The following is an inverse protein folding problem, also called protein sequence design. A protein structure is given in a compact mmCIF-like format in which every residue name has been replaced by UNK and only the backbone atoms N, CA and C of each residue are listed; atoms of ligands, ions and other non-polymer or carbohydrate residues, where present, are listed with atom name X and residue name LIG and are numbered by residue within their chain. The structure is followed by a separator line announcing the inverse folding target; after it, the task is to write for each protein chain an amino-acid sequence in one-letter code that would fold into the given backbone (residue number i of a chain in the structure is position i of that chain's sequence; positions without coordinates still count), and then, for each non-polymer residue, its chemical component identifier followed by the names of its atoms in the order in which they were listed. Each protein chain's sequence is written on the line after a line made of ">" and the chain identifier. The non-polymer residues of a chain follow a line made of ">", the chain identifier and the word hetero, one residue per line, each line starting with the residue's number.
data_IF_356457042941
#
_entry.id   IF_356457042941
#
_cell.length_a   1.000
_cell.length_b   1.000
_cell.length_c   1.000
_cell.angle_alpha   90.00
_cell.angle_beta   90.00
_cell.angle_gamma   90.00
#
_symmetry.space_group_name_H-M   'P 1'
#
loop_
_entity.id
_entity.type
_entity.pdbx_description
1 polymer ?
#
# COMPACT_ATOMS: atom_id res chain seq x y z
N UNK A 1 29.87 -0.77 -0.24
CA UNK A 1 28.97 -0.43 -0.29
C UNK A 1 27.63 -0.74 -0.70
N UNK A 2 28.23 -0.89 -1.28
CA UNK A 2 27.39 -0.74 -0.81
C UNK A 2 26.51 -0.79 -1.38
N UNK A 3 26.22 -0.78 -1.78
CA UNK A 3 25.45 -1.21 -1.72
C UNK A 3 24.05 -1.25 -0.84
N UNK A 4 24.30 -1.13 0.12
CA UNK A 4 22.55 -1.29 0.11
C UNK A 4 22.11 0.39 -0.38
N UNK A 5 23.09 1.04 -0.78
CA UNK A 5 22.77 2.30 -1.46
C UNK A 5 21.66 1.59 -2.63
N UNK A 6 22.07 0.48 -3.11
CA UNK A 6 20.88 0.37 -4.41
C UNK A 6 20.14 -0.30 -4.08
N UNK A 7 19.58 -0.48 -2.79
CA UNK A 7 18.31 -1.86 -2.78
C UNK A 7 16.89 -0.07 -2.68
N UNK A 8 16.13 -0.54 -3.66
CA UNK A 8 14.69 0.32 -3.57
C UNK A 8 14.11 0.23 -2.51
N UNK A 9 13.36 0.67 -2.17
CA UNK A 9 12.28 0.91 -1.15
C UNK A 9 11.15 -0.19 -2.23
N UNK A 10 10.89 -1.17 -0.70
CA UNK A 10 9.35 -2.03 -1.48
C UNK A 10 8.47 -1.61 -0.85
N UNK A 11 7.23 -2.04 -2.28
CA UNK A 11 6.11 -1.45 -1.53
C UNK A 11 4.86 -2.11 -2.26
N UNK A 12 3.93 -2.86 -0.69
CA UNK A 12 3.09 -2.75 -0.92
C UNK A 12 1.83 -2.08 -1.27
N UNK A 13 1.15 -2.13 -2.67
CA UNK A 13 0.25 -1.28 -3.15
C UNK A 13 -1.03 -2.56 -3.22
N UNK A 14 -2.07 -1.18 -2.51
CA UNK A 14 -3.42 -1.96 -2.29
C UNK A 14 -4.69 -1.19 -2.86
N UNK A 15 -4.82 -1.77 -4.19
CA UNK A 15 -6.00 -0.84 -5.01
C UNK A 15 -6.60 -2.12 -5.79
N UNK A 16 -8.12 -1.94 -5.97
CA UNK A 16 -8.73 -2.32 -6.90
C UNK A 16 -9.01 -2.25 -8.18
N UNK A 17 -8.85 -1.27 -8.65
CA UNK A 17 -8.72 -1.18 -9.78
C UNK A 17 -7.58 -0.80 -10.88
N UNK A 18 -7.76 -2.16 -11.56
CA UNK A 18 -6.29 -2.96 -12.19
C UNK A 18 -5.70 -1.92 -12.85
N UNK A 19 -6.18 -0.39 -13.79
CA UNK A 19 -5.62 0.54 -14.82
C UNK A 19 -5.07 1.84 -13.20
N UNK A 20 -5.99 1.37 -12.24
CA UNK A 20 -5.31 2.49 -11.23
C UNK A 20 -3.97 1.80 -10.93
N UNK A 21 -3.79 0.66 -10.57
CA UNK A 21 -2.97 -0.23 -9.84
C UNK A 21 -1.73 -0.14 -10.69
N UNK A 22 -2.42 -0.43 -12.02
CA UNK A 22 -0.86 -0.35 -13.19
C UNK A 22 -0.31 0.61 -13.33
N UNK A 23 -1.12 2.15 -13.56
CA UNK A 23 -0.32 3.75 -12.99
C UNK A 23 0.33 3.24 -12.07
N UNK A 24 -0.26 3.25 -10.67
CA UNK A 24 0.41 3.16 -9.78
C UNK A 24 2.01 2.89 -9.64
N UNK A 25 1.65 1.69 -10.08
CA UNK A 25 2.90 0.99 -10.42
C UNK A 25 3.65 1.49 -11.04
N UNK A 26 3.58 1.87 -12.14
CA UNK A 26 4.40 2.78 -13.49
C UNK A 26 5.16 3.89 -12.89
N UNK A 27 4.48 4.72 -11.96
CA UNK A 27 4.67 5.82 -10.85
C UNK A 27 5.40 5.56 -10.11
N UNK A 28 5.43 4.59 -9.29
CA UNK A 28 6.36 4.31 -8.57
C UNK A 28 7.75 3.56 -9.11
N UNK A 29 7.68 3.11 -10.07
CA UNK A 29 8.73 2.51 -10.62
C UNK A 29 9.72 3.65 -11.43
N UNK A 30 9.26 4.81 -11.92
CA UNK A 30 9.77 5.83 -12.21
C UNK A 30 10.75 6.85 -10.96
N UNK A 31 10.07 6.53 -10.37
CA UNK A 31 10.45 7.28 -8.75
C UNK A 31 11.57 6.66 -7.83
N UNK A 32 11.91 5.46 -8.19
CA UNK A 32 13.05 4.49 -7.84
C UNK A 32 12.13 3.80 -6.50
N UNK A 33 11.03 3.08 -6.38
CA UNK A 33 10.46 1.92 -5.42
C UNK A 33 9.79 1.29 -6.13
N UNK A 34 10.51 -0.59 -5.66
CA UNK A 34 9.70 -1.90 -6.42
C UNK A 34 8.79 -2.01 -5.80
N UNK A 35 7.33 -2.75 -6.48
CA UNK A 35 6.85 -2.89 -6.08
C UNK A 35 6.46 -4.48 -5.62
N UNK A 36 6.56 -4.55 -4.50
CA UNK A 36 6.92 -6.05 -3.97
C UNK A 36 5.31 -6.93 -4.49
N UNK A 37 4.26 -6.08 -3.96
CA UNK A 37 3.09 -6.89 -4.29
C UNK A 37 2.01 -5.78 -4.28
N UNK A 38 0.94 -6.06 -5.22
CA UNK A 38 -0.14 -5.54 -5.88
C UNK A 38 -1.20 -6.01 -5.47
N UNK A 39 -2.18 -5.71 -4.61
CA UNK A 39 -3.57 -6.89 -4.37
C UNK A 39 -4.58 -5.89 -4.83
N UNK A 40 -5.84 -6.55 -4.87
CA UNK A 40 -7.03 -5.65 -4.88
C UNK A 40 -7.64 -6.15 -4.22
N UNK A 41 -7.34 -6.84 -2.99
CA UNK A 41 -8.94 -7.33 -2.01
C UNK A 41 -7.90 -7.32 -1.00
N UNK A 42 -9.21 -6.83 0.14
CA UNK A 42 -9.00 -6.63 1.61
C UNK A 42 -8.18 -7.83 2.43
N UNK A 43 -8.81 -9.05 1.95
CA UNK A 43 -8.39 -10.47 2.04
C UNK A 43 -6.90 -10.48 1.89
N UNK A 44 -6.75 -10.33 0.66
CA UNK A 44 -5.21 -10.99 0.00
C UNK A 44 -4.09 -9.29 1.03
N UNK A 45 -4.60 -8.04 1.01
CA UNK A 45 -3.72 -6.62 1.75
C UNK A 45 -3.54 -7.37 2.82
N UNK A 46 -4.54 -8.18 3.79
CA UNK A 46 -4.73 -8.22 5.07
C UNK A 46 -3.38 -9.73 5.28
N UNK A 47 -3.27 -10.55 4.51
CA UNK A 47 -2.39 -11.43 4.65
C UNK A 47 -1.19 -10.72 4.27
N UNK A 48 -0.58 -9.93 3.17
CA UNK A 48 0.61 -9.62 3.53
C UNK A 48 0.79 -8.77 3.97
N UNK A 49 0.63 -7.74 4.84
CA UNK A 49 0.24 -6.94 5.65
C UNK A 49 1.05 -7.55 7.00
N UNK A 50 0.25 -8.80 7.23
CA UNK A 50 0.51 -9.65 8.50
C UNK A 50 1.88 -10.18 8.06
N UNK A 51 2.38 -10.72 7.15
CA UNK A 51 3.79 -11.53 7.02
C UNK A 51 4.81 -11.11 5.62
N UNK A 52 4.29 -10.11 5.04
CA UNK A 52 4.90 -10.18 3.47
C UNK A 52 6.47 -9.13 3.90
N UNK A 53 6.94 -9.19 2.79
CA UNK A 53 8.14 -8.10 2.93
C UNK A 53 8.31 -7.38 2.26
N UNK A 54 7.97 -5.75 3.14
CA UNK A 54 7.64 -4.82 2.32
C UNK A 54 8.22 -3.46 3.07
N UNK A 55 8.46 -2.40 2.54
CA UNK A 55 8.93 -1.21 3.57
C UNK A 55 7.94 -0.44 3.79
N UNK A 56 6.97 -0.27 2.72
CA UNK A 56 5.90 0.98 2.63
C UNK A 56 4.59 0.28 2.27
N UNK A 57 3.68 0.76 2.70
CA UNK A 57 2.30 0.15 1.97
C UNK A 57 1.57 1.64 1.28
N UNK A 58 0.77 1.32 0.71
CA UNK A 58 -0.19 2.48 -0.17
C UNK A 58 -1.18 2.04 -0.04
N UNK A 59 -2.16 2.59 0.57
CA UNK A 59 -3.63 2.15 0.73
C UNK A 59 -4.40 3.01 0.04
N UNK A 60 -5.45 2.69 -0.46
CA UNK A 60 -6.66 2.98 -1.46
C UNK A 60 -7.89 2.69 0.20
N UNK A 61 -8.14 3.93 0.14
CA UNK A 61 -9.23 3.83 1.44
C UNK A 61 -10.83 2.68 1.36
N UNK A 62 -10.99 2.98 0.44
CA UNK A 62 -11.87 1.62 -0.02
C UNK A 62 -11.83 0.40 -1.48
N UNK A 63 -11.91 -0.53 -0.73
CA UNK A 63 -10.72 -1.63 -2.02
C UNK A 63 -12.11 -2.80 -2.01
N UNK A 64 -12.84 -2.63 -3.27
CA UNK A 64 -13.78 -3.67 -3.48
C UNK A 64 -14.93 -3.26 -2.44
N UNK A 65 -15.09 -2.16 -2.26
CA UNK A 65 -16.74 -2.04 -1.47
C UNK A 65 -16.30 -2.40 -0.23
N UNK A 66 -14.70 -2.31 0.47
CA UNK A 66 -14.30 -2.63 1.81
C UNK A 66 -13.46 -1.79 2.49
N UNK A 67 -13.61 -1.18 3.42
CA UNK A 67 -12.45 -0.20 4.03
C UNK A 67 -11.45 -0.98 4.52
N UNK A 68 -10.62 0.16 4.03
CA UNK A 68 -8.76 -0.39 4.00
C UNK A 68 -8.36 -0.42 5.48
N UNK A 69 -9.34 -0.23 6.50
CA UNK A 69 -8.67 0.58 7.93
C UNK A 69 -7.95 -0.57 8.42
N UNK A 70 -8.97 -2.19 8.55
CA UNK A 70 -8.43 -3.04 9.21
C UNK A 70 -7.04 -3.40 8.62
N UNK A 71 -6.67 -3.70 7.44
CA UNK A 71 -5.10 -3.51 7.09
C UNK A 71 -4.13 -2.13 7.44
N UNK A 72 -4.57 -1.13 7.31
CA UNK A 72 -3.70 -0.19 8.51
C UNK A 72 -3.53 -0.68 9.74
N UNK A 73 -4.61 -1.09 10.24
CA UNK A 73 -4.44 -1.52 11.79
C UNK A 73 -3.24 -2.37 11.77
N UNK A 74 -3.35 -3.51 10.76
CA UNK A 74 -2.02 -4.52 11.02
C UNK A 74 -0.72 -3.91 10.56
N UNK A 75 -0.42 -3.06 9.66
CA UNK A 75 0.59 -2.46 9.23
C UNK A 75 1.63 -1.36 10.89
N UNK A 76 0.00 -0.78 10.83
CA UNK A 76 0.74 0.28 12.37
C UNK A 76 1.14 -1.14 13.60
N UNK A 77 0.64 -1.52 13.87
CA UNK A 77 1.01 -2.70 14.94
C UNK A 77 2.38 -3.74 14.29
N UNK A 78 2.86 -3.56 13.38
CA UNK A 78 4.12 -3.97 12.93
C UNK A 78 4.87 -2.97 12.75
N UNK A 79 4.67 -1.11 12.83
CA UNK A 79 5.48 -0.68 13.08
C UNK A 79 5.79 0.02 11.51
N UNK A 80 5.17 -0.64 10.63
CA UNK A 80 5.74 -0.45 9.04
C UNK A 80 4.57 1.17 8.72
N UNK A 81 5.46 1.76 8.21
CA UNK A 81 4.59 3.17 7.63
C UNK A 81 3.91 2.73 6.10
N UNK A 82 2.59 3.80 6.19
CA UNK A 82 1.58 3.47 4.99
C UNK A 82 0.88 5.15 4.68
N UNK A 83 0.61 4.95 3.66
CA UNK A 83 -0.06 6.39 2.91
C UNK A 83 -0.96 5.93 2.41
N UNK A 84 -2.58 6.56 2.45
CA UNK A 84 -3.56 6.44 2.13
C UNK A 84 -3.64 7.23 0.91
N UNK A 85 -4.27 6.43 -0.32
CA UNK A 85 -4.82 7.39 -1.14
C UNK A 85 -6.52 7.17 -1.73
N UNK A 86 -6.90 8.49 -1.20
CA UNK A 86 -8.29 8.45 -1.32
C UNK A 86 -8.48 8.97 -3.15
N UNK A 87 -9.49 8.57 -3.36
CA UNK A 87 -10.14 9.49 -4.81
C UNK A 87 -11.37 10.47 -4.46
N UNK A 88 -11.49 10.40 -5.55
CA UNK A 88 -12.87 11.82 -5.37
C UNK A 88 -13.27 12.67 -3.74
N UNK A 89 -12.15 12.97 -2.85
CA UNK A 89 -12.31 13.70 -2.01
C UNK A 89 -13.76 12.60 -1.30
N UNK A 90 -13.37 11.84 -0.98
CA UNK A 90 -14.30 10.86 -0.05
C UNK A 90 -13.90 11.88 1.34
N UNK A 91 -15.19 11.24 2.12
CA UNK A 91 -14.62 12.02 3.53
C UNK A 91 -13.69 11.91 4.35
N UNK A 92 -13.63 12.67 5.49
CA UNK A 92 -12.36 12.59 6.21
C UNK A 92 -11.80 11.45 6.64
N UNK A 93 -10.41 10.58 7.15
CA UNK A 93 -10.05 9.86 7.27
C UNK A 93 -10.23 9.86 9.12
N UNK A 94 -10.47 8.45 9.46
CA UNK A 94 -10.41 8.63 10.90
C UNK A 94 -9.51 9.14 11.68
N UNK A 95 -10.13 9.72 13.03
CA UNK A 95 -9.13 10.61 13.59
C UNK A 95 -7.66 9.73 13.67
N UNK A 96 -7.79 8.54 14.07
CA UNK A 96 -6.61 7.75 14.44
C UNK A 96 -5.45 7.87 13.59
N UNK A 97 -5.95 8.21 12.12
CA UNK A 97 -5.21 7.99 11.03
C UNK A 97 -4.65 9.30 10.89
#
# INVERSE_FOLDING_TARGET
>A
MSDSTTAMPRVLLVEDEYLIRMLLEDMLADLGYAVADAVGTIAEASRIAAAGAFDVAILDVNVDGEEVYPVADILAQRGLPFVFVTGYGEGSLPAKY
#
